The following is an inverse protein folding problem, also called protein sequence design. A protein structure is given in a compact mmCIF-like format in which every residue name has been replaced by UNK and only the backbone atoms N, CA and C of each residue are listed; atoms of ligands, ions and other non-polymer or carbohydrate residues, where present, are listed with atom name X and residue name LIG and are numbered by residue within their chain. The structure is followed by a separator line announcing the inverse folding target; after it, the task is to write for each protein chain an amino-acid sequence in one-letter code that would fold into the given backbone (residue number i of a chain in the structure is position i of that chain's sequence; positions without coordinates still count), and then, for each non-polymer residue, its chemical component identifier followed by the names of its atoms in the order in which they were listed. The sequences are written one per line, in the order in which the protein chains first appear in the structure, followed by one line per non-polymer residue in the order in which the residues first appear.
data_IF_724607100347
#
_entry.id   IF_724607100347
#
_cell.length_a   1.000
_cell.length_b   1.000
_cell.length_c   1.000
_cell.angle_alpha   90.00
_cell.angle_beta   90.00
_cell.angle_gamma   90.00
#
_symmetry.space_group_name_H-M   'P 1'
#
loop_
_entity.id
_entity.type
_entity.pdbx_description
1 polymer ?
#
# COMPACT_ATOMS: atom_id res chain seq x y z
N UNK A 1 11.65 -21.59 17.78
CA UNK A 1 10.43 -21.86 16.85
C UNK A 1 10.18 -23.24 16.36
N UNK A 2 9.42 -24.20 15.37
CA UNK A 2 9.85 -24.91 14.65
C UNK A 2 9.97 -24.63 13.61
N UNK A 3 11.59 -24.77 12.84
CA UNK A 3 11.60 -24.66 11.49
C UNK A 3 10.18 -24.60 10.16
N UNK A 4 9.25 -25.26 10.10
CA UNK A 4 8.07 -25.03 9.84
C UNK A 4 7.59 -23.72 9.95
N UNK A 5 7.37 -22.84 11.05
CA UNK A 5 6.54 -21.82 11.07
C UNK A 5 7.86 -20.29 10.60
N UNK A 6 9.36 -21.03 11.23
CA UNK A 6 9.97 -19.72 10.38
C UNK A 6 9.82 -19.38 8.72
N UNK A 7 9.83 -21.26 8.50
CA UNK A 7 9.60 -20.15 7.13
C UNK A 7 8.12 -20.01 6.60
N UNK A 8 7.09 -20.35 7.16
CA UNK A 8 5.98 -19.65 7.08
C UNK A 8 5.91 -18.35 7.52
N UNK A 9 6.38 -17.60 7.95
CA UNK A 9 7.42 -16.43 8.77
C UNK A 9 7.99 -15.83 7.30
N UNK A 10 9.03 -16.18 7.08
CA UNK A 10 9.65 -15.48 6.07
C UNK A 10 8.75 -15.72 4.66
N UNK A 11 7.62 -16.55 4.30
CA UNK A 11 6.93 -16.39 2.95
C UNK A 11 6.36 -15.06 3.27
N UNK A 12 5.69 -15.29 4.76
CA UNK A 12 4.53 -13.81 5.45
C UNK A 12 5.28 -12.77 4.96
N UNK A 13 6.79 -12.44 5.14
CA UNK A 13 7.42 -11.13 5.14
C UNK A 13 7.41 -10.92 4.10
N UNK A 14 8.09 -11.91 2.92
CA UNK A 14 7.78 -11.57 1.50
C UNK A 14 6.72 -11.21 0.76
N UNK A 15 5.78 -11.63 1.42
CA UNK A 15 4.50 -11.26 0.52
C UNK A 15 4.22 -9.83 1.38
N UNK A 16 4.48 -8.99 2.62
CA UNK A 16 4.52 -8.18 3.12
C UNK A 16 5.14 -7.24 2.42
N UNK A 17 6.41 -7.42 1.91
CA UNK A 17 7.25 -6.53 0.80
C UNK A 17 6.74 -6.26 -0.19
N UNK A 18 6.72 -7.44 -0.75
CA UNK A 18 6.06 -7.29 -2.17
C UNK A 18 4.74 -6.50 -2.62
N UNK A 19 4.06 -6.64 -1.63
CA UNK A 19 2.55 -5.84 -1.42
C UNK A 19 2.64 -4.51 -0.76
N UNK A 20 3.93 -4.28 -0.16
CA UNK A 20 4.46 -2.86 0.38
C UNK A 20 5.08 -2.67 -1.32
N UNK A 21 5.67 -3.01 -2.14
CA UNK A 21 6.01 -2.30 -3.20
C UNK A 21 5.22 -2.12 -4.12
N UNK A 22 4.10 -2.97 -4.52
CA UNK A 22 3.27 -2.69 -5.66
C UNK A 22 2.55 -1.62 -5.12
N UNK A 23 1.76 -1.29 -3.95
CA UNK A 23 1.42 -0.42 -3.40
C UNK A 23 1.46 0.78 -3.31
N UNK A 24 3.10 1.01 -3.04
CA UNK A 24 3.61 2.37 -3.18
C UNK A 24 3.92 2.59 -4.73
N UNK A 25 3.86 1.58 -5.81
CA UNK A 25 4.12 1.72 -7.22
C UNK A 25 2.62 2.35 -7.63
N UNK A 26 1.69 1.61 -7.50
CA UNK A 26 0.22 1.84 -7.36
C UNK A 26 -0.12 3.41 -7.30
N UNK A 27 0.33 3.82 -5.93
CA UNK A 27 0.18 5.43 -5.64
C UNK A 27 0.63 6.25 -6.67
N UNK A 28 2.42 5.78 -6.99
CA UNK A 28 3.12 6.76 -7.40
C UNK A 28 1.83 6.91 -8.77
N UNK A 29 1.54 5.73 -9.29
CA UNK A 29 1.12 5.87 -11.16
C UNK A 29 -0.36 6.38 -10.80
N UNK A 30 -1.44 6.27 -9.62
CA UNK A 30 -2.41 7.17 -9.28
C UNK A 30 -2.20 8.70 -9.31
N UNK A 31 -1.14 9.16 -9.00
CA UNK A 31 -0.62 10.45 -9.38
C UNK A 31 -0.44 10.80 -10.37
N UNK A 32 0.12 10.08 -11.30
CA UNK A 32 0.28 10.21 -12.46
C UNK A 32 -1.23 10.77 -13.41
N UNK A 33 -1.83 9.48 -13.43
CA UNK A 33 -3.40 9.57 -13.99
C UNK A 33 -3.60 10.83 -13.37
N UNK A 34 -3.74 11.19 -11.58
CA UNK A 34 -4.57 12.66 -11.71
C UNK A 34 -3.95 13.83 -12.57
N UNK A 35 -2.80 13.78 -12.59
CA UNK A 35 -1.87 15.07 -13.07
C UNK A 35 -2.53 15.28 -14.70
N UNK A 36 -2.46 13.70 -15.37
CA UNK A 36 -2.89 13.64 -16.59
C UNK A 36 -4.06 14.23 -17.20
N UNK A 37 -5.17 13.68 -16.02
CA UNK A 37 -6.73 14.20 -16.06
C UNK A 37 -6.60 15.56 -15.77
N UNK A 38 -5.86 16.29 -14.80
CA UNK A 38 -6.16 17.39 -14.74
C UNK A 38 -5.43 18.34 -15.95
N UNK A 39 -4.58 18.09 -16.71
CA UNK A 39 -4.21 18.31 -18.53
C UNK A 39 -5.01 18.42 -19.18
N UNK A 40 -5.74 17.49 -19.58
CA UNK A 40 -6.97 16.79 -20.22
C UNK A 40 -8.13 18.21 -20.08
N UNK A 41 -8.28 18.20 -19.03
CA UNK A 41 -9.49 19.15 -18.39
C UNK A 41 -9.61 20.02 -18.82
N UNK A 42 -8.21 21.01 -18.30
CA UNK A 42 -7.72 22.28 -18.38
C UNK A 42 -8.35 22.97 -19.76
N UNK A 43 -8.62 22.05 -20.61
CA UNK A 43 -9.12 22.56 -22.49
C UNK A 43 -10.41 22.67 -22.12
N UNK A 44 -11.00 22.21 -21.05
CA UNK A 44 -12.58 21.98 -21.06
C UNK A 44 -13.29 22.09 -20.07
N UNK A 45 -12.86 23.31 -19.37
CA UNK A 45 -13.50 23.75 -18.19
C UNK A 45 -15.05 23.17 -17.71
N UNK A 46 -15.36 23.79 -18.47
CA UNK A 46 -17.28 23.74 -17.92
C UNK A 46 -17.82 21.98 -18.08
N UNK A 47 -17.14 21.50 -18.62
CA UNK A 47 -17.02 19.59 -18.81
C UNK A 47 -16.78 18.74 -17.22
N UNK A 48 -15.49 19.76 -16.99
CA UNK A 48 -14.93 19.54 -16.01
C UNK A 48 -15.78 19.63 -14.67
N UNK A 49 -16.51 20.79 -14.75
CA UNK A 49 -17.53 21.27 -13.40
C UNK A 49 -18.46 19.62 -13.60
N UNK A 50 -19.40 19.60 -14.63
CA UNK A 50 -20.58 19.01 -14.79
C UNK A 50 -20.70 18.04 -14.38
N UNK A 51 -19.27 17.06 -14.85
CA UNK A 51 -18.66 15.30 -14.35
C UNK A 51 -18.05 15.31 -13.03
N UNK A 52 -17.65 16.42 -12.37
CA UNK A 52 -17.67 16.85 -11.14
C UNK A 52 -18.45 16.12 -9.93
N UNK A 53 -19.59 17.09 -10.76
CA UNK A 53 -20.90 17.28 -9.96
C UNK A 53 -21.50 15.87 -9.89
N UNK A 54 -21.86 15.00 -11.67
CA UNK A 54 -22.14 13.98 -11.40
C UNK A 54 -21.33 12.82 -10.85
N UNK A 55 -20.07 12.78 -10.76
CA UNK A 55 -19.40 11.76 -10.51
C UNK A 55 -19.03 12.04 -9.03
N UNK A 56 -19.71 12.92 -7.76
CA UNK A 56 -19.53 13.38 -6.68
C UNK A 56 -19.01 12.02 -5.71
N UNK A 57 -20.49 11.36 -5.92
CA UNK A 57 -20.39 9.85 -4.89
C UNK A 57 -19.32 9.30 -5.12
N UNK A 58 -18.83 8.75 -6.62
CA UNK A 58 -18.23 8.19 -6.76
C UNK A 58 -16.53 8.63 -6.36
N UNK A 59 -16.51 9.66 -7.08
CA UNK A 59 -15.43 10.28 -6.38
C UNK A 59 -15.13 10.28 -5.23
N UNK A 60 -16.08 10.30 -4.21
CA UNK A 60 -15.59 10.31 -2.35
C UNK A 60 -15.26 8.73 -2.20
N UNK A 61 -16.43 7.87 -2.49
CA UNK A 61 -15.94 6.79 -2.56
C UNK A 61 -14.37 5.98 -3.01
N UNK A 62 -13.69 6.46 -4.23
CA UNK A 62 -12.43 6.56 -4.43
C UNK A 62 -11.47 6.95 -3.70
N UNK A 63 -11.85 7.99 -3.00
CA UNK A 63 -11.13 8.85 -2.02
C UNK A 63 -10.71 8.00 -0.79
N UNK A 64 -12.08 7.77 -0.28
CA UNK A 64 -11.89 6.65 1.07
C UNK A 64 -11.66 5.65 0.63
N UNK A 65 -11.54 4.67 -0.29
CA UNK A 65 -10.07 3.53 -0.73
C UNK A 65 -8.89 3.82 -0.78
N UNK A 66 -8.54 5.36 -1.22
CA UNK A 66 -7.40 5.38 -0.85
C UNK A 66 -6.84 5.73 0.56
N UNK A 67 -7.60 6.13 1.06
CA UNK A 67 -7.47 6.25 2.46
C UNK A 67 -7.09 5.04 3.09
N UNK A 68 -7.39 3.92 2.83
CA UNK A 68 -8.15 2.85 3.05
C UNK A 68 -6.75 2.01 2.92
N UNK A 69 -5.97 2.25 1.60
CA UNK A 69 -4.88 2.01 1.19
C UNK A 69 -3.73 2.50 1.93
N UNK A 70 -3.74 3.09 1.90
CA UNK A 70 -2.61 4.02 3.14
C UNK A 70 -2.14 3.85 4.32
N UNK A 71 -3.21 4.09 5.14
CA UNK A 71 -3.54 2.90 6.17
C UNK A 71 -3.36 1.57 6.39
N UNK A 72 -3.76 0.45 5.38
CA UNK A 72 -3.12 -0.78 5.58
C UNK A 72 -1.67 -0.95 4.92
N UNK A 73 -1.22 0.30 4.47
CA UNK A 73 0.04 0.27 4.35
C UNK A 73 1.04 0.47 5.25
N UNK A 74 0.20 1.43 6.11
CA UNK A 74 1.16 1.85 7.76
C UNK A 74 1.23 0.72 8.51
N UNK A 75 -0.53 -0.52 8.43
CA UNK A 75 -0.24 -1.40 9.29
C UNK A 75 0.73 -2.54 8.47
N UNK A 76 1.00 -2.45 7.41
CA UNK A 76 1.89 -3.92 6.93
C UNK A 76 3.46 -3.34 7.19
N UNK A 77 3.99 -2.05 7.26
CA UNK A 77 5.25 -1.83 7.83
C UNK A 77 5.47 -2.25 9.30
N UNK A 78 4.65 -2.23 10.39
CA UNK A 78 4.46 -2.55 11.29
C UNK A 78 4.51 -4.42 11.39
N UNK A 79 3.98 -4.45 10.47
CA UNK A 79 3.65 -6.40 10.38
C UNK A 79 5.11 -6.70 10.30
N UNK A 80 5.67 -5.99 9.03
CA UNK A 80 7.08 -6.18 8.31
C UNK A 80 7.92 -6.13 9.59
N UNK A 81 8.37 -4.85 10.29
CA UNK A 81 8.76 -4.96 11.82
C UNK A 81 8.91 -5.77 12.46
N UNK A 82 7.75 -6.46 13.03
CA UNK A 82 7.81 -7.38 13.68
C UNK A 82 8.00 -8.54 13.48
N UNK A 83 7.81 -8.59 11.92
CA UNK A 83 8.58 -10.41 11.49
C UNK A 83 9.72 -9.90 11.67
N UNK A 84 10.78 -9.43 11.22
CA UNK A 84 12.27 -8.78 11.05
C UNK A 84 12.66 -9.15 12.72
N UNK A 85 12.02 -8.35 13.80
CA UNK A 85 12.45 -8.24 15.10
C UNK A 85 12.00 -10.26 15.54
N UNK A 86 10.99 -10.92 15.00
CA UNK A 86 10.57 -12.23 15.79
C UNK A 86 11.73 -13.04 14.75
N UNK A 87 12.19 -13.01 13.82
CA UNK A 87 13.06 -13.56 12.94
C UNK A 87 14.86 -13.33 13.10
N UNK A 88 15.13 -12.11 13.96
CA UNK A 88 16.10 -12.07 14.63
C UNK A 88 16.83 -12.19 15.82
N UNK A 89 15.30 -12.34 16.59
CA UNK A 89 15.26 -12.81 17.92
C UNK A 89 15.73 -14.32 18.43
N UNK A 90 15.33 -15.04 17.04
CA UNK A 90 15.44 -15.94 16.55
C UNK A 90 16.86 -16.76 16.61
N UNK A 91 17.21 -16.00 15.79
CA UNK A 91 18.84 -16.08 15.38
C UNK A 91 19.68 -15.75 16.22
N UNK A 92 19.75 -14.70 16.30
CA UNK A 92 20.61 -14.61 18.09
C UNK A 92 20.67 -15.49 19.90
N UNK A 93 19.72 -16.11 19.45
CA UNK A 93 19.24 -17.26 20.16
C UNK A 93 19.97 -18.69 19.97
N UNK A 94 19.79 -18.98 18.50
CA UNK A 94 20.99 -19.81 18.32
C UNK A 94 22.46 -19.83 18.30
N UNK A 95 22.94 -18.49 18.19
CA UNK A 95 24.33 -18.50 18.42
C UNK A 95 24.79 -18.65 20.08
N UNK A 96 23.80 -18.00 21.01
CA UNK A 96 24.66 -18.88 22.36
C UNK A 96 24.60 -19.74 22.96
N UNK A 97 23.80 -21.03 22.50
CA UNK A 97 23.70 -22.63 22.24
C UNK A 97 25.25 -23.01 21.79
#
# INVERSE_FOLDING_TARGET
MNNFFKEKLKNRLMYCLNWKKDTELYLKYKNLTDTVNRKYYEKKPILKLFLNIYFLPINVLKFLHLLRISRDLEKNNIEISYIYNQLDKEENNYEKE
#
